data_IF_683761592836
#
_entry.id   IF_683761592836
#
_cell.length_a   1.000
_cell.length_b   1.000
_cell.length_c   1.000
_cell.angle_alpha   90.00
_cell.angle_beta   90.00
_cell.angle_gamma   90.00
#
_symmetry.space_group_name_H-M   'P 1'
#
loop_
_entity.id
_entity.type
_entity.pdbx_description
1 polymer ?
#
# COMPACT_ATOMS: atom_id res chain seq x y z
N UNK A 1 -57.03 27.23 -23.01
CA UNK A 1 -57.48 26.81 -23.86
C UNK A 1 -57.18 25.17 -23.37
N UNK A 2 -57.82 24.21 -23.51
CA UNK A 2 -57.37 23.12 -22.72
C UNK A 2 -57.31 21.71 -23.64
N UNK A 3 -56.73 20.65 -23.02
CA UNK A 3 -56.55 19.53 -23.67
C UNK A 3 -55.24 20.05 -24.71
N UNK A 4 -54.37 18.53 -25.06
CA UNK A 4 -54.84 16.97 -24.64
C UNK A 4 -53.53 15.89 -24.41
N UNK A 5 -53.76 15.33 -23.90
CA UNK A 5 -52.98 14.14 -23.24
C UNK A 5 -52.60 13.19 -24.31
N UNK A 6 -50.94 12.67 -24.41
CA UNK A 6 -51.09 11.20 -24.51
C UNK A 6 -49.81 10.76 -24.60
N UNK A 7 -49.63 9.98 -23.29
CA UNK A 7 -48.31 8.54 -22.85
C UNK A 7 -49.36 7.25 -24.60
N UNK A 8 -48.44 6.18 -23.79
CA UNK A 8 -47.03 5.85 -23.83
C UNK A 8 -46.34 5.16 -25.12
N UNK A 9 -45.14 4.87 -24.75
CA UNK A 9 -44.59 3.53 -25.44
C UNK A 9 -43.27 2.56 -24.48
N UNK A 10 -44.41 1.30 -23.92
CA UNK A 10 -43.36 0.64 -23.55
C UNK A 10 -42.79 -0.15 -24.09
N UNK A 11 -40.91 -0.47 -23.41
CA UNK A 11 -40.11 -1.16 -24.11
C UNK A 11 -39.75 -1.64 -23.27
N UNK A 12 -40.42 -3.13 -22.46
CA UNK A 12 -40.03 -4.33 -21.83
C UNK A 12 -38.94 -5.13 -22.82
N UNK A 13 -38.08 -5.79 -22.09
CA UNK A 13 -37.14 -6.42 -22.33
C UNK A 13 -36.28 -7.09 -20.94
N UNK A 14 -37.15 -7.75 -20.25
CA UNK A 14 -36.45 -8.43 -19.23
C UNK A 14 -36.29 -10.10 -19.95
N UNK A 15 -34.69 -10.66 -19.90
CA UNK A 15 -34.75 -12.18 -20.52
C UNK A 15 -35.17 -12.86 -18.68
N UNK A 16 -36.20 -13.57 -18.56
CA UNK A 16 -36.60 -14.19 -17.63
C UNK A 16 -35.32 -15.71 -17.43
N UNK A 17 -35.32 -15.83 -16.09
CA UNK A 17 -34.78 -16.86 -15.35
C UNK A 17 -34.91 -18.43 -15.78
N UNK A 18 -34.58 -19.31 -16.73
CA UNK A 18 -34.56 -20.91 -16.83
C UNK A 18 -34.26 -21.44 -15.57
N UNK A 19 -34.62 -21.83 -14.43
CA UNK A 19 -34.89 -22.95 -13.62
C UNK A 19 -34.35 -24.41 -14.26
N UNK A 20 -33.73 -24.98 -14.69
CA UNK A 20 -34.45 -26.47 -14.54
C UNK A 20 -33.08 -27.39 -13.48
N UNK A 21 -33.70 -27.77 -12.54
CA UNK A 21 -33.51 -28.94 -11.73
C UNK A 21 -33.31 -30.59 -13.11
N UNK A 22 -31.87 -31.12 -13.10
CA UNK A 22 -31.93 -32.22 -13.53
C UNK A 22 -30.89 -33.18 -13.15
N UNK A 23 -31.34 -33.95 -12.02
CA UNK A 23 -30.24 -34.98 -11.85
C UNK A 23 -30.68 -35.89 -12.96
N UNK A 24 -29.42 -36.66 -13.21
CA UNK A 24 -29.33 -38.47 -13.62
C UNK A 24 -27.31 -38.28 -13.91
N UNK A 25 -27.07 -39.42 -13.34
CA UNK A 25 -26.26 -40.13 -13.53
C UNK A 25 -24.77 -39.77 -14.01
N UNK A 26 -23.69 -39.89 -13.26
CA UNK A 26 -22.20 -40.26 -14.06
C UNK A 26 -22.20 -40.98 -15.20
N UNK A 27 -21.28 -40.58 -15.82
CA UNK A 27 -20.49 -41.47 -16.62
C UNK A 27 -19.21 -41.21 -16.91
N UNK A 28 -18.25 -42.01 -16.00
CA UNK A 28 -16.83 -41.72 -16.08
C UNK A 28 -16.44 -42.18 -17.52
N UNK A 29 -14.98 -41.57 -18.20
CA UNK A 29 -13.90 -41.34 -18.82
C UNK A 29 -12.81 -41.48 -17.88
N UNK A 30 -12.00 -42.47 -17.65
CA UNK A 30 -10.86 -42.82 -18.88
C UNK A 30 -9.78 -42.01 -18.85
N UNK A 31 -8.98 -42.51 -18.24
CA UNK A 31 -7.70 -41.98 -17.99
C UNK A 31 -7.03 -40.72 -19.35
N UNK A 32 -6.29 -39.94 -18.79
CA UNK A 32 -5.29 -39.35 -19.40
C UNK A 32 -4.32 -38.45 -18.14
N UNK A 33 -3.18 -39.11 -18.74
CA UNK A 33 -1.59 -39.59 -19.09
C UNK A 33 -1.05 -38.22 -17.70
N UNK A 34 -0.89 -38.63 -16.32
CA UNK A 34 0.13 -37.95 -15.38
C UNK A 34 1.81 -38.19 -16.74
N UNK A 35 2.23 -36.73 -16.19
CA UNK A 35 3.34 -36.19 -16.98
C UNK A 35 3.96 -36.18 -15.26
N UNK A 36 4.93 -37.31 -15.53
CA UNK A 36 5.66 -37.22 -14.05
C UNK A 36 6.88 -36.86 -14.79
N UNK A 37 7.33 -35.56 -14.36
CA UNK A 37 9.04 -34.84 -14.35
C UNK A 37 9.54 -35.63 -13.69
N UNK A 38 10.05 -36.94 -13.24
CA UNK A 38 11.49 -37.33 -12.67
C UNK A 38 12.57 -36.19 -12.94
N UNK A 39 13.32 -35.54 -12.56
CA UNK A 39 14.49 -35.08 -12.63
C UNK A 39 15.57 -35.74 -11.78
N UNK A 40 16.05 -36.29 -11.74
CA UNK A 40 17.26 -37.38 -11.18
C UNK A 40 18.42 -36.93 -11.96
N UNK A 41 19.19 -36.34 -11.28
CA UNK A 41 20.73 -35.90 -11.60
C UNK A 41 21.72 -35.77 -10.29
N UNK A 42 22.24 -36.84 -10.04
CA UNK A 42 23.78 -37.25 -9.33
C UNK A 42 24.32 -36.42 -8.45
N UNK A 43 24.09 -37.26 -7.32
CA UNK A 43 25.20 -36.68 -5.91
C UNK A 43 26.58 -36.93 -6.59
N UNK A 44 27.34 -36.43 -5.79
CA UNK A 44 28.56 -36.11 -5.25
C UNK A 44 29.89 -35.07 -5.30
N UNK A 45 30.73 -34.59 -4.68
CA UNK A 45 30.91 -35.30 -3.26
C UNK A 45 32.37 -34.02 -2.62
N UNK A 46 31.98 -34.33 -1.38
CA UNK A 46 32.64 -33.53 -0.08
C UNK A 46 34.17 -33.08 -0.58
N UNK A 47 34.64 -31.48 -0.42
CA UNK A 47 35.84 -31.46 0.68
C UNK A 47 36.94 -30.70 -0.31
N UNK A 48 36.83 -29.28 0.51
CA UNK A 48 38.70 -28.91 1.25
C UNK A 48 38.00 -27.51 1.17
N UNK A 49 38.28 -26.82 2.56
CA UNK A 49 39.49 -26.29 3.49
C UNK A 49 39.95 -25.06 3.06
N UNK A 50 40.01 -24.34 3.76
CA UNK A 50 40.70 -23.38 4.08
C UNK A 50 41.61 -22.72 2.62
N UNK A 51 41.75 -21.04 2.78
CA UNK A 51 42.96 -20.36 2.08
C UNK A 51 42.34 -19.13 1.97
N UNK A 52 42.90 -18.20 2.78
CA UNK A 52 43.10 -16.57 3.34
C UNK A 52 44.15 -16.88 1.92
N UNK A 53 43.80 -15.68 1.12
CA UNK A 53 44.93 -14.78 0.35
C UNK A 53 44.57 -13.84 -0.01
N UNK A 54 44.98 -12.10 0.60
CA UNK A 54 45.50 -11.11 0.48
C UNK A 54 45.20 -10.89 -0.97
N UNK A 55 44.27 -8.81 -0.83
CA UNK A 55 44.93 -8.30 -1.75
C UNK A 55 46.47 -8.37 -2.55
N UNK A 56 46.08 -8.06 -4.26
CA UNK A 56 47.21 -6.84 -4.36
C UNK A 56 46.31 -6.42 -5.71
N UNK A 57 46.35 -5.13 -6.47
CA UNK A 57 46.53 -4.62 -7.46
C UNK A 57 46.55 -5.00 -8.51
N UNK A 58 46.06 -4.99 -10.00
CA UNK A 58 46.90 -4.49 -11.47
C UNK A 58 45.97 -4.01 -11.90
N UNK A 59 45.91 -3.23 -12.78
CA UNK A 59 45.86 -2.39 -13.57
C UNK A 59 46.24 -3.31 -15.16
N UNK A 60 44.96 -3.31 -15.92
CA UNK A 60 45.14 -3.00 -17.54
C UNK A 60 43.79 -2.49 -18.39
N UNK A 61 43.28 -1.59 -19.01
CA UNK A 61 44.01 -0.91 -20.14
C UNK A 61 43.30 -2.03 -20.99
N UNK A 62 42.49 -1.80 -22.05
CA UNK A 62 42.28 -2.05 -23.15
C UNK A 62 40.72 -1.65 -23.41
N UNK A 63 39.79 -0.46 -23.85
CA UNK A 63 40.36 0.13 -25.41
C UNK A 63 39.43 -0.91 -26.38
N UNK A 64 37.72 -0.33 -26.49
CA UNK A 64 37.49 -1.01 -27.77
C UNK A 64 36.07 0.04 -27.63
N UNK A 65 36.42 0.83 -28.70
CA UNK A 65 35.01 1.84 -28.71
C UNK A 65 34.08 1.06 -29.86
N UNK A 66 32.56 1.39 -29.27
CA UNK A 66 31.97 1.42 -30.10
C UNK A 66 31.49 2.86 -30.45
N UNK A 67 31.06 3.34 -31.85
CA UNK A 67 30.63 4.32 -32.61
C UNK A 67 29.32 4.76 -31.78
N UNK A 68 29.22 6.18 -31.59
CA UNK A 68 28.37 7.09 -30.62
C UNK A 68 27.11 7.62 -31.74
N UNK A 69 26.11 7.59 -31.61
CA UNK A 69 24.96 8.11 -32.16
C UNK A 69 25.32 9.57 -32.43
N UNK A 70 24.73 10.22 -33.30
CA UNK A 70 24.80 11.70 -33.37
C UNK A 70 24.22 12.78 -32.37
N UNK A 71 24.87 13.99 -32.35
CA UNK A 71 24.55 14.55 -31.01
C UNK A 71 23.29 15.92 -31.45
N UNK A 72 22.14 15.67 -30.97
CA UNK A 72 21.27 16.93 -30.91
C UNK A 72 21.18 17.60 -29.67
N UNK A 73 22.12 18.69 -29.89
CA UNK A 73 21.74 19.64 -28.52
C UNK A 73 22.09 19.68 -27.47
N UNK A 74 23.40 19.61 -27.00
CA UNK A 74 24.59 19.90 -26.22
C UNK A 74 24.32 21.20 -25.55
N UNK A 75 23.59 21.99 -24.43
CA UNK A 75 23.48 23.39 -24.16
C UNK A 75 24.55 23.61 -23.43
N UNK A 76 25.46 24.60 -24.21
CA UNK A 76 27.13 24.30 -23.16
C UNK A 76 26.85 25.49 -21.96
N UNK A 77 26.81 24.93 -20.68
CA UNK A 77 26.96 25.64 -19.57
C UNK A 77 28.34 25.92 -19.78
N UNK A 78 28.95 27.43 -20.10
CA UNK A 78 29.96 27.49 -19.80
C UNK A 78 30.44 28.50 -18.13
N UNK A 79 31.05 27.40 -17.84
CA UNK A 79 31.61 27.25 -16.29
C UNK A 79 32.77 27.82 -16.10
N UNK A 80 33.63 29.32 -16.86
CA UNK A 80 34.77 29.85 -16.50
C UNK A 80 34.75 30.29 -15.06
N UNK A 81 35.94 29.32 -14.22
CA UNK A 81 35.81 29.56 -13.28
C UNK A 81 37.68 28.27 -12.83
N UNK A 82 38.65 28.56 -13.82
CA UNK A 82 39.68 27.57 -13.82
C UNK A 82 40.70 28.57 -12.47
N UNK A 83 39.96 28.15 -11.14
CA UNK A 83 41.11 28.41 -10.33
C UNK A 83 41.73 27.13 -9.47
N UNK A 84 43.25 27.20 -9.50
CA UNK A 84 44.07 25.80 -8.80
C UNK A 84 43.36 25.16 -7.29
N UNK A 85 42.77 23.94 -7.44
CA UNK A 85 42.19 23.58 -6.28
C UNK A 85 43.10 24.10 -4.98
N UNK A 86 42.82 24.50 -4.58
CA UNK A 86 43.66 25.34 -2.77
C UNK A 86 43.37 23.95 -1.99
N UNK A 87 44.27 23.18 -1.84
CA UNK A 87 43.97 22.27 -0.51
C UNK A 87 43.44 22.44 0.60
N UNK A 88 41.76 22.31 0.45
CA UNK A 88 41.12 23.35 1.63
C UNK A 88 41.41 21.89 2.75
N UNK A 89 42.31 22.48 4.27
CA UNK A 89 42.75 21.60 5.40
C UNK A 89 41.49 20.69 5.84
N UNK A 90 41.62 19.58 5.72
CA UNK A 90 40.61 18.00 6.34
C UNK A 90 40.27 18.57 7.89
N UNK A 91 39.52 19.67 8.06
CA UNK A 91 38.72 20.37 9.32
C UNK A 91 37.59 19.63 9.70
N UNK A 92 36.87 19.00 8.45
CA UNK A 92 35.70 18.64 8.57
C UNK A 92 35.60 17.59 9.61
N UNK A 93 36.19 16.52 10.13
CA UNK A 93 35.87 15.39 10.35
C UNK A 93 35.79 16.10 12.38
N UNK A 94 36.17 17.20 12.69
CA UNK A 94 36.12 17.20 14.10
C UNK A 94 34.88 18.12 14.45
N UNK A 95 34.39 19.20 13.14
CA UNK A 95 33.35 20.12 13.12
C UNK A 95 31.92 18.67 13.25
N UNK A 96 31.92 17.86 12.39
CA UNK A 96 31.31 17.07 12.69
C UNK A 96 31.04 16.00 13.61
N UNK A 97 32.13 15.55 14.19
CA UNK A 97 32.26 15.15 15.65
C UNK A 97 31.33 15.90 16.52
N UNK A 98 31.66 17.09 16.84
CA UNK A 98 31.02 18.40 17.64
C UNK A 98 29.46 17.92 17.72
N UNK A 99 29.23 17.86 16.25
CA UNK A 99 27.50 18.59 15.45
C UNK A 99 27.16 17.19 16.21
N UNK A 100 27.44 15.97 15.94
CA UNK A 100 26.76 14.26 16.82
C UNK A 100 26.82 14.57 18.19
N UNK A 101 28.31 15.01 18.64
CA UNK A 101 27.99 15.11 20.11
C UNK A 101 26.53 16.33 20.39
N UNK A 102 26.59 17.40 20.19
CA UNK A 102 25.41 18.44 20.22
C UNK A 102 23.80 17.33 20.52
N UNK A 103 23.44 16.94 18.97
CA UNK A 103 22.95 16.28 18.65
C UNK A 103 22.41 14.85 19.79
N UNK A 104 23.19 14.25 20.34
CA UNK A 104 23.10 13.10 21.37
C UNK A 104 22.60 14.20 22.81
N UNK A 105 23.26 14.67 22.64
CA UNK A 105 22.78 15.84 24.29
C UNK A 105 21.56 16.57 24.74
N UNK A 106 20.77 17.16 22.94
CA UNK A 106 20.01 17.62 22.83
C UNK A 106 18.56 16.03 23.04
N UNK A 107 18.93 15.14 22.17
CA UNK A 107 18.08 14.05 22.50
C UNK A 107 18.09 13.28 23.35
N UNK A 108 19.00 13.23 24.63
CA UNK A 108 18.90 12.96 25.85
C UNK A 108 18.15 13.83 26.57
N UNK A 109 17.91 15.49 26.37
CA UNK A 109 16.83 16.11 27.15
C UNK A 109 16.23 16.17 26.63
N UNK A 110 15.64 15.83 25.39
CA UNK A 110 14.21 15.69 24.79
C UNK A 110 13.63 14.34 25.24
N UNK A 111 14.76 13.18 25.56
CA UNK A 111 14.06 12.02 26.32
C UNK A 111 13.50 12.44 27.84
N UNK A 112 14.36 12.81 28.76
CA UNK A 112 13.84 13.39 30.08
C UNK A 112 12.97 14.39 29.91
N UNK A 113 12.55 15.30 29.17
CA UNK A 113 11.66 15.33 29.37
C UNK A 113 10.31 15.28 28.72
N UNK A 114 10.44 14.05 27.66
CA UNK A 114 8.99 13.23 27.43
C UNK A 114 8.85 12.81 28.75
N UNK A 115 9.49 12.11 29.62
CA UNK A 115 9.38 11.49 31.01
C UNK A 115 9.07 11.81 31.96
N UNK A 116 9.54 13.00 32.20
CA UNK A 116 8.74 13.99 33.29
C UNK A 116 7.58 14.72 32.59
N UNK A 117 7.17 14.89 31.37
CA UNK A 117 5.61 14.99 30.75
C UNK A 117 5.09 14.15 31.04
N UNK A 118 5.55 12.94 31.12
CA UNK A 118 3.95 11.24 31.24
C UNK A 118 4.15 11.25 32.87
N UNK A 119 5.05 11.32 33.41
CA UNK A 119 5.33 11.05 34.96
C UNK A 119 3.91 12.55 35.99
N UNK A 120 4.27 13.56 35.15
CA UNK A 120 3.15 14.63 35.23
C UNK A 120 2.11 14.67 34.66
N UNK A 121 1.58 14.56 33.28
CA UNK A 121 0.13 13.26 33.49
C UNK A 121 -0.08 12.23 34.40
N UNK A 122 0.59 11.60 34.93
CA UNK A 122 0.55 10.48 35.94
C UNK A 122 0.03 11.04 37.06
N UNK A 123 0.32 11.97 37.29
CA UNK A 123 0.06 12.53 39.32
C UNK A 123 -1.24 13.36 38.52
N UNK A 124 -1.99 13.87 37.74
CA UNK A 124 -3.10 14.94 37.46
C UNK A 124 -4.16 13.57 37.46
N UNK A 125 -3.87 12.48 37.57
CA UNK A 125 -4.87 11.63 38.04
C UNK A 125 -5.42 11.60 39.31
N UNK A 126 -5.50 12.39 40.37
CA UNK A 126 -6.18 12.64 41.54
C UNK A 126 -7.04 12.03 41.29
N UNK A 127 -7.95 10.68 42.18
CA UNK A 127 -9.37 10.69 42.03
C UNK A 127 -10.16 11.27 42.33
N UNK A 128 -10.78 12.70 41.68
CA UNK A 128 -11.91 13.30 42.33
C UNK A 128 -13.18 12.63 42.34
N UNK A 129 -13.40 12.58 43.31
CA UNK A 129 -15.41 12.11 43.57
C UNK A 129 -16.08 12.44 42.20
N UNK A 130 -16.66 11.57 42.09
CA UNK A 130 -17.49 11.40 40.51
C UNK A 130 -18.41 12.83 40.97
N UNK A 131 -18.58 13.69 40.65
CA UNK A 131 -19.47 14.40 40.09
C UNK A 131 -19.74 14.58 38.69
N UNK A 132 -21.33 14.43 38.49
CA UNK A 132 -21.52 14.49 36.67
C UNK A 132 -20.54 15.69 35.84
N UNK A 133 -20.21 14.48 34.74
CA UNK A 133 -18.95 15.66 34.21
C UNK A 133 -19.92 16.17 33.10
N UNK A 134 -20.30 17.18 32.97
CA UNK A 134 -20.67 18.05 31.87
C UNK A 134 -20.12 17.50 30.50
N UNK A 135 -20.92 17.77 29.37
CA UNK A 135 -20.81 17.04 28.36
C UNK A 135 -19.04 17.87 27.79
N UNK A 136 -18.12 16.68 27.39
CA UNK A 136 -16.71 16.97 27.56
C UNK A 136 -16.58 17.46 25.66
N UNK A 137 -16.42 18.95 25.35
CA UNK A 137 -16.42 19.48 24.05
C UNK A 137 -15.26 18.73 22.93
N UNK A 138 -14.25 18.55 24.49
CA UNK A 138 -13.30 17.85 22.99
C UNK A 138 -13.69 16.32 22.02
N UNK A 139 -14.37 15.97 22.28
CA UNK A 139 -15.01 14.70 21.43
C UNK A 139 -15.92 15.09 20.21
N UNK A 140 -15.99 16.83 20.34
CA UNK A 140 -16.87 17.07 18.94
C UNK A 140 -15.74 17.26 17.92
N UNK A 141 -14.69 17.43 17.92
CA UNK A 141 -13.39 18.01 17.24
C UNK A 141 -13.00 16.76 16.04
N UNK A 142 -12.85 16.05 17.05
CA UNK A 142 -12.98 14.33 16.43
C UNK A 142 -13.75 14.15 15.51
N UNK A 143 -14.97 14.81 15.70
CA UNK A 143 -16.02 14.76 14.65
C UNK A 143 -16.22 15.30 13.25
N UNK A 144 -15.02 16.62 13.13
CA UNK A 144 -14.92 17.28 12.26
C UNK A 144 -14.14 16.98 11.39
N UNK A 145 -13.02 15.92 11.43
CA UNK A 145 -12.35 15.27 10.02
C UNK A 145 -13.84 14.86 9.24
N UNK A 146 -13.96 15.65 8.02
CA UNK A 146 -14.43 14.87 6.92
C UNK A 146 -13.86 13.41 6.80
N UNK A 147 -13.93 12.76 7.26
CA UNK A 147 -13.86 11.29 6.80
C UNK A 147 -15.12 11.14 6.57
N UNK A 148 -15.44 11.37 5.30
CA UNK A 148 -16.55 10.63 4.59
C UNK A 148 -16.60 8.56 5.51
N UNK A 149 -16.93 9.00 6.42
CA UNK A 149 -16.90 7.87 7.00
C UNK A 149 -18.04 6.55 6.69
N UNK A 150 -17.59 5.58 6.01
CA UNK A 150 -18.40 4.65 5.78
C UNK A 150 -18.83 4.04 6.91
N UNK A 151 -19.55 4.53 7.76
CA UNK A 151 -19.47 4.18 8.89
C UNK A 151 -20.59 5.20 9.83
N UNK A 152 -22.17 5.37 9.89
CA UNK A 152 -22.46 5.13 11.32
C UNK A 152 -24.08 5.42 11.52
N UNK A 153 -24.80 5.03 10.50
CA UNK A 153 -25.83 4.97 10.47
C UNK A 153 -27.08 3.82 10.24
N UNK A 154 -26.81 3.01 10.96
CA UNK A 154 -27.44 1.75 11.73
C UNK A 154 -29.04 1.82 12.53
N UNK A 155 -29.45 3.05 12.90
CA UNK A 155 -30.62 3.30 13.52
C UNK A 155 -31.23 3.65 13.23
N UNK A 156 -32.98 4.09 12.66
CA UNK A 156 -34.30 4.59 12.15
C UNK A 156 -34.22 5.33 11.14
N UNK A 157 -34.70 4.40 10.22
CA UNK A 157 -35.57 4.60 9.14
C UNK A 157 -35.57 3.80 7.95
N UNK A 158 -36.74 3.18 7.77
CA UNK A 158 -37.53 2.24 6.52
C UNK A 158 -37.25 2.78 5.51
N UNK A 159 -35.60 3.77 5.01
CA UNK A 159 -35.67 4.51 3.57
C UNK A 159 -34.52 4.07 3.37
N UNK A 160 -34.24 2.87 2.31
CA UNK A 160 -33.42 2.86 0.92
C UNK A 160 -32.36 3.38 1.12
N UNK A 161 -30.98 3.09 1.76
CA UNK A 161 -29.88 3.40 1.89
C UNK A 161 -29.51 2.52 0.68
N UNK A 162 -28.17 2.87 0.02
CA UNK A 162 -27.65 1.73 -0.77
C UNK A 162 -27.01 1.04 -0.38
N UNK A 163 -27.30 -0.79 -0.34
CA UNK A 163 -26.46 -1.83 -0.07
C UNK A 163 -25.29 -1.97 -0.05
N UNK A 164 -24.58 -1.12 0.01
CA UNK A 164 -23.02 -1.07 -0.20
C UNK A 164 -21.97 -0.92 1.20
N UNK A 165 -22.60 -1.37 2.30
CA UNK A 165 -22.31 -1.01 3.36
C UNK A 165 -20.93 -2.20 3.69
N UNK A 166 -21.38 -3.69 3.18
CA UNK A 166 -20.52 -4.82 2.93
C UNK A 166 -19.03 -4.75 2.42
N UNK A 167 -18.32 -5.30 3.01
CA UNK A 167 -16.74 -5.19 2.36
C UNK A 167 -16.95 -6.32 1.12
N UNK A 168 -17.96 -6.70 0.86
CA UNK A 168 -18.25 -7.91 -0.27
C UNK A 168 -18.57 -6.88 -1.60
N UNK A 169 -19.32 -5.90 -1.47
CA UNK A 169 -20.10 -5.22 -2.01
C UNK A 169 -18.87 -3.97 -2.55
N UNK A 170 -18.31 -3.50 -1.34
CA UNK A 170 -17.01 -2.68 -1.99
C UNK A 170 -16.21 -3.57 -2.83
N UNK A 171 -15.61 -4.72 -2.80
CA UNK A 171 -14.69 -5.65 -3.13
C UNK A 171 -15.52 -5.54 -5.05
N UNK A 172 -16.60 -5.76 -5.14
CA UNK A 172 -17.41 -5.92 -6.45
C UNK A 172 -17.65 -5.06 -7.12
N UNK A 173 -17.23 -3.71 -6.00
CA UNK A 173 -17.67 -2.30 -6.88
C UNK A 173 -16.02 -2.11 -7.54
N UNK A 174 -15.26 -2.23 -6.87
CA UNK A 174 -13.52 -1.68 -7.35
C UNK A 174 -13.50 -3.43 -8.36
N UNK A 175 -13.99 -4.41 -8.19
CA UNK A 175 -13.50 -5.71 -9.39
C UNK A 175 -14.40 -5.38 -10.50
N UNK A 176 -15.51 -4.67 -10.42
CA UNK A 176 -16.69 -4.02 -11.51
C UNK A 176 -15.22 -3.09 -12.06
N UNK A 177 -14.93 -2.20 -11.65
CA UNK A 177 -14.64 -0.90 -12.16
C UNK A 177 -13.20 -1.59 -12.83
N UNK A 178 -12.16 -2.68 -12.50
CA UNK A 178 -11.09 -2.97 -12.84
C UNK A 178 -11.44 -3.60 -14.14
N UNK A 179 -12.40 -4.01 -14.00
CA UNK A 179 -12.51 -5.59 -15.18
C UNK A 179 -13.03 -4.23 -16.39
N UNK A 180 -14.13 -3.23 -16.05
CA UNK A 180 -14.37 -2.25 -17.25
C UNK A 180 -12.93 -1.63 -17.98
N UNK A 181 -11.97 -1.43 -17.06
CA UNK A 181 -10.79 -0.67 -17.11
C UNK A 181 -9.83 -1.95 -18.09
N UNK A 182 -9.77 -2.93 -18.20
CA UNK A 182 -8.98 -3.95 -18.91
C UNK A 182 -10.06 -4.36 -20.19
N UNK A 183 -10.95 -4.12 -20.14
CA UNK A 183 -11.80 -4.04 -21.54
C UNK A 183 -11.88 -3.01 -22.47
N UNK A 184 -11.50 -1.73 -21.44
CA UNK A 184 -11.25 -0.52 -22.31
C UNK A 184 -9.31 -0.53 -23.02
N UNK A 185 -8.66 -1.15 -21.70
CA UNK A 185 -7.15 -1.22 -22.53
C UNK A 185 -6.85 -2.70 -22.07
N UNK A 186 -6.59 -3.10 -23.91
CA UNK A 186 -6.93 -4.91 -23.53
C UNK A 186 -4.73 -5.15 -23.19
N UNK A 187 -4.10 -4.12 -23.17
CA UNK A 187 -2.81 -4.16 -22.92
C UNK A 187 -2.02 -3.91 -21.40
N UNK A 188 -3.79 -3.39 -20.81
CA UNK A 188 -3.06 -3.31 -19.50
C UNK A 188 -3.04 -4.66 -18.60
N UNK A 189 -1.82 -5.01 -18.20
CA UNK A 189 -1.94 -6.23 -17.03
C UNK A 189 -1.56 -5.53 -15.36
N UNK A 190 -2.64 -5.66 -14.12
CA UNK A 190 -2.09 -4.91 -13.01
C UNK A 190 -0.30 -5.62 -12.78
N UNK A 191 -0.15 -6.96 -12.93
CA UNK A 191 0.74 -8.01 -12.27
C UNK A 191 1.96 -7.43 -13.40
N UNK A 192 1.70 -6.85 -14.43
CA UNK A 192 3.14 -6.65 -15.23
C UNK A 192 3.22 -4.92 -15.30
N UNK A 193 2.98 -4.35 -14.55
CA UNK A 193 3.06 -2.55 -14.25
C UNK A 193 4.31 -2.66 -13.59
N UNK A 194 4.70 -3.35 -12.62
CA UNK A 194 6.07 -3.37 -11.96
C UNK A 194 6.59 -4.99 -12.17
N UNK A 195 7.71 -5.06 -13.18
CA UNK A 195 8.79 -5.97 -13.38
C UNK A 195 9.36 -6.88 -11.99
N UNK A 196 9.07 -7.53 -11.87
CA UNK A 196 8.96 -8.66 -11.22
C UNK A 196 10.43 -8.72 -10.40
N UNK A 197 11.50 -8.63 -11.46
CA UNK A 197 12.92 -8.48 -10.73
C UNK A 197 13.27 -7.25 -9.46
N UNK A 198 12.32 -5.77 -9.77
CA UNK A 198 12.53 -4.65 -9.21
C UNK A 198 11.79 -5.07 -8.09
N UNK A 199 10.45 -5.94 -7.92
CA UNK A 199 9.72 -6.05 -6.91
C UNK A 199 10.48 -7.28 -5.86
N UNK A 200 11.58 -8.39 -6.46
CA UNK A 200 12.15 -9.15 -5.68
C UNK A 200 13.61 -8.17 -5.47
N UNK A 201 13.75 -7.23 -6.00
CA UNK A 201 14.87 -6.31 -5.24
C UNK A 201 14.90 -6.06 -3.77
N UNK A 202 13.68 -4.75 -4.25
CA UNK A 202 12.89 -3.81 -2.80
C UNK A 202 12.90 -5.01 -2.04
N UNK A 203 12.32 -6.23 -1.86
CA UNK A 203 12.29 -7.43 -1.11
C UNK A 203 13.66 -6.98 -0.55
N UNK A 204 14.74 -7.61 -0.74
CA UNK A 204 15.89 -7.67 -0.16
C UNK A 204 16.01 -6.27 0.91
N UNK A 205 16.57 -6.97 2.15
CA UNK A 205 17.16 -5.97 2.93
C UNK A 205 18.37 -5.11 2.71
N UNK A 206 19.35 -6.13 1.95
CA UNK A 206 20.73 -5.57 1.90
C UNK A 206 20.45 -4.75 0.69
N UNK A 207 19.63 -4.18 0.33
CA UNK A 207 19.71 -3.34 -1.05
C UNK A 207 20.10 -1.84 -0.51
N UNK A 208 21.39 -0.87 -0.89
CA UNK A 208 21.43 0.01 -0.49
C UNK A 208 20.54 1.35 -0.85
N UNK A 209 20.50 2.32 -0.22
CA UNK A 209 19.14 3.23 -0.36
C UNK A 209 19.49 4.34 -0.94
N UNK A 210 20.56 4.29 -2.05
CA UNK A 210 20.34 4.84 -3.60
C UNK A 210 20.09 4.20 -4.36
N UNK A 211 19.94 2.46 -4.88
CA UNK A 211 19.63 1.62 -5.47
C UNK A 211 18.22 1.41 -5.35
N UNK A 212 17.54 1.25 -4.15
CA UNK A 212 16.27 1.55 -3.54
C UNK A 212 15.45 2.56 -4.30
N UNK A 213 16.23 4.36 -3.80
CA UNK A 213 14.97 5.18 -4.35
C UNK A 213 15.26 5.25 -5.74
N UNK A 214 16.43 4.30 -6.64
CA UNK A 214 16.66 4.37 -7.75
C UNK A 214 15.67 3.67 -8.78
N UNK A 215 15.14 2.49 -8.00
CA UNK A 215 14.25 1.39 -8.52
C UNK A 215 12.90 2.14 -8.02
N UNK A 216 12.44 2.44 -6.87
CA UNK A 216 11.38 3.21 -6.68
C UNK A 216 11.22 4.44 -7.99
N UNK A 217 11.85 5.27 -8.30
CA UNK A 217 11.46 6.30 -9.46
C UNK A 217 11.26 5.43 -10.66
N UNK A 218 11.99 4.35 -11.03
CA UNK A 218 11.76 3.70 -12.32
C UNK A 218 10.33 3.11 -12.46
N UNK A 219 10.05 2.67 -11.25
CA UNK A 219 8.54 2.02 -10.71
C UNK A 219 7.98 3.48 -11.18
N UNK A 220 7.58 4.17 -10.32
CA UNK A 220 6.64 5.64 -10.51
C UNK A 220 6.86 6.07 -11.88
N UNK A 221 7.75 6.11 -12.77
CA UNK A 221 7.89 6.58 -14.33
C UNK A 221 6.61 5.34 -15.40
N UNK A 222 7.77 4.09 -14.56
CA UNK A 222 6.38 3.24 -14.90
C UNK A 222 4.93 3.31 -14.95
N UNK A 223 4.61 3.85 -14.21
CA UNK A 223 2.90 3.46 -13.21
C UNK A 223 2.35 4.98 -13.68
N UNK A 224 3.24 5.86 -13.99
CA UNK A 224 2.56 7.06 -14.87
C UNK A 224 2.43 7.09 -16.28
N UNK A 225 3.45 6.31 -17.00
CA UNK A 225 3.07 5.75 -18.50
C UNK A 225 1.97 4.86 -18.55
N UNK A 226 1.60 4.30 -17.75
CA UNK A 226 0.87 3.39 -17.93
C UNK A 226 -0.85 3.62 -17.43
N UNK A 227 -2.10 3.97 -17.94
CA UNK A 227 -3.35 3.73 -17.81
C UNK A 227 -3.73 3.16 -16.68
N UNK A 228 -3.84 4.20 -15.15
CA UNK A 228 -4.29 3.20 -14.11
C UNK A 228 -6.13 3.22 -14.14
N UNK A 229 -6.72 2.28 -13.42
CA UNK A 229 -8.06 2.32 -12.96
C UNK A 229 -8.37 3.78 -12.60
N UNK A 230 -9.34 4.70 -12.78
CA UNK A 230 -9.60 5.58 -11.45
C UNK A 230 -11.08 5.01 -11.06
N UNK A 231 -10.93 4.67 -10.02
CA UNK A 231 -11.57 4.64 -8.58
C UNK A 231 -12.46 5.69 -8.38
N UNK A 232 -13.92 5.82 -8.11
CA UNK A 232 -14.82 6.77 -7.85
C UNK A 232 -15.64 6.06 -6.66
N UNK A 233 -15.46 6.78 -5.48
CA UNK A 233 -16.80 6.79 -4.31
C UNK A 233 -17.62 6.38 -5.35
N UNK A 234 -18.99 5.33 -5.30
CA UNK A 234 -20.17 5.26 -5.54
C UNK A 234 -21.06 6.72 -4.87
N UNK A 235 -21.19 6.84 -3.36
CA UNK A 235 -21.74 7.90 -2.89
C UNK A 235 -21.12 9.06 -3.02
N UNK A 236 -20.17 9.03 -3.18
CA UNK A 236 -20.10 11.16 -3.09
C UNK A 236 -19.08 11.53 -4.41
N UNK A 237 -19.19 10.11 -5.85
CA UNK A 237 -17.92 10.29 -6.36
C UNK A 237 -16.92 10.82 -6.33
N UNK A 238 -16.12 11.89 -5.47
CA UNK A 238 -14.84 11.34 -5.31
C UNK A 238 -13.84 10.62 -5.69
N UNK A 239 -12.80 10.86 -6.07
CA UNK A 239 -11.28 9.81 -6.81
C UNK A 239 -11.17 8.87 -5.23
N UNK A 240 -11.10 7.60 -5.72
CA UNK A 240 -10.37 6.73 -3.96
C UNK A 240 -8.71 6.95 -5.14
N UNK A 241 -7.86 6.88 -4.27
CA UNK A 241 -6.39 6.85 -4.76
C UNK A 241 -5.97 5.78 -3.30
N UNK A 242 -6.28 5.49 -2.03
CA UNK A 242 -5.76 5.65 -1.26
C UNK A 242 -6.90 3.82 -1.05
N UNK A 243 -6.09 2.99 -0.19
CA UNK A 243 -6.50 1.57 0.19
C UNK A 243 -7.80 2.17 1.28
N UNK A 244 -9.20 0.73 0.96
CA UNK A 244 -10.15 0.96 2.28
C UNK A 244 -9.11 0.62 3.10
N UNK A 245 -9.04 1.60 4.40
CA UNK A 245 -8.57 1.27 5.61
C UNK A 245 -9.31 1.00 6.80
N UNK A 246 -9.26 -0.24 7.73
CA UNK A 246 -10.38 -0.10 8.66
C UNK A 246 -10.07 0.85 9.53
N UNK A 247 -11.08 1.68 10.05
CA UNK A 247 -10.64 2.92 11.18
C UNK A 247 -10.94 1.85 12.52
N UNK A 248 -9.72 1.82 12.50
CA UNK A 248 -9.09 0.96 14.33
C UNK A 248 -10.27 1.86 15.22
N UNK A 249 -9.53 3.14 15.10
CA UNK A 249 -10.69 3.77 16.42
C UNK A 249 -12.00 3.61 16.42
N UNK A 250 -12.86 3.57 15.61
CA UNK A 250 -14.32 3.07 15.15
C UNK A 250 -14.37 1.78 15.45
N UNK A 251 -13.67 0.88 15.50
CA UNK A 251 -13.30 -0.76 15.82
C UNK A 251 -13.39 -0.61 17.62
N UNK A 252 -12.26 0.17 17.88
CA UNK A 252 -11.78 0.33 19.45
C UNK A 252 -13.38 0.98 20.22
N UNK A 253 -13.48 1.91 19.69
CA UNK A 253 -14.96 2.50 20.44
C UNK A 253 -15.45 1.84 20.49
N UNK A 254 -16.18 1.19 19.39
CA UNK A 254 -17.18 0.08 19.13
C UNK A 254 -16.92 -1.39 20.34
N UNK A 255 -15.98 -2.03 20.52
CA UNK A 255 -15.51 -2.53 21.93
C UNK A 255 -15.29 -2.14 22.66
N UNK A 256 -15.48 -0.75 23.17
CA UNK A 256 -15.02 -0.16 24.46
C UNK A 256 -16.19 0.20 24.86
N UNK A 257 -17.63 0.15 24.06
CA UNK A 257 -18.72 0.60 24.41
C UNK A 257 -19.81 -0.64 24.16
N UNK A 258 -19.37 -2.09 23.51
CA UNK A 258 -19.89 -2.96 23.74
C UNK A 258 -19.51 -3.59 25.04
N UNK A 259 -18.40 -3.78 25.44
CA UNK A 259 -18.01 -4.33 26.98
C UNK A 259 -18.59 -3.04 27.73
N UNK A 260 -18.84 -2.20 27.94
CA UNK A 260 -19.30 -1.39 28.91
C UNK A 260 -21.12 -2.16 29.25
N UNK A 261 -21.62 -2.29 27.89
CA UNK A 261 -23.19 -2.88 28.11
C UNK A 261 -22.91 -4.50 28.26
N UNK A 262 -22.08 -4.99 28.55
CA UNK A 262 -21.83 -6.25 28.62
C UNK A 262 -21.95 -7.23 27.38
N UNK A 263 -21.85 -6.73 26.02
CA UNK A 263 -21.84 -7.81 25.15
C UNK A 263 -20.65 -8.32 24.91
N UNK A 264 -20.49 -9.46 24.68
CA UNK A 264 -19.36 -9.89 24.14
C UNK A 264 -18.89 -9.64 22.50
N UNK A 265 -17.76 -9.26 22.73
CA UNK A 265 -17.37 -9.31 21.30
C UNK A 265 -17.20 -10.08 20.70
N UNK A 266 -17.82 -9.83 19.10
CA UNK A 266 -16.60 -11.17 18.50
C UNK A 266 -15.60 -11.60 18.51
N UNK A 267 -15.33 -13.21 18.88
CA UNK A 267 -13.47 -13.48 19.05
C UNK A 267 -13.28 -13.41 17.74
N UNK A 268 -12.54 -12.30 17.49
CA UNK A 268 -11.40 -12.13 16.24
C UNK A 268 -10.64 -13.72 15.79
N UNK A 269 -10.90 -14.05 14.78
CA UNK A 269 -9.83 -15.25 14.86
C UNK A 269 -8.34 -14.89 14.98
N UNK A 270 -7.38 -15.48 15.43
CA UNK A 270 -6.29 -15.75 15.55
C UNK A 270 -5.49 -14.93 14.17
N UNK A 271 -4.94 -13.40 14.68
CA UNK A 271 -4.07 -13.04 12.93
C UNK A 271 -3.23 -14.06 12.76
N UNK A 272 -3.26 -14.35 11.45
CA UNK A 272 -2.02 -15.51 10.69
C UNK A 272 -0.69 -14.51 11.53
N UNK A 273 0.13 -15.75 11.42
CA UNK A 273 1.58 -15.53 12.13
C UNK A 273 2.18 -14.17 11.38
N UNK A 274 3.05 -13.08 12.21
CA UNK A 274 3.90 -12.10 11.74
C UNK A 274 4.90 -13.04 11.10
N UNK A 275 4.76 -12.80 9.62
CA UNK A 275 5.65 -13.40 8.76
C UNK A 275 5.40 -13.39 6.92
N UNK A 276 4.31 -13.83 6.89
CA UNK A 276 3.70 -13.85 5.46
C UNK A 276 3.01 -12.46 5.90
N UNK A 277 3.66 -11.64 5.07
CA UNK A 277 3.07 -10.41 4.14
C UNK A 277 1.64 -11.43 3.05
N UNK A 278 0.41 -10.95 4.17
CA UNK A 278 -0.49 -12.01 2.95
C UNK A 278 -0.97 -10.83 2.39
N UNK A 279 -0.92 -10.92 0.76
CA UNK A 279 -0.97 -9.61 0.17
C UNK A 279 -2.66 -9.29 -0.04
N UNK A 280 -2.73 -8.45 0.40
CA UNK A 280 -4.37 -7.86 1.51
C UNK A 280 -4.90 -8.13 0.47
N UNK A 281 -6.36 -8.13 0.51
CA UNK A 281 -7.67 -8.64 -0.47
C UNK A 281 -7.54 -6.96 -1.72
N UNK A 282 -6.84 -5.91 -1.28
CA UNK A 282 -6.89 -4.49 -1.77
C UNK A 282 -5.85 -4.70 -2.43
N UNK A 283 -4.93 -5.46 -2.79
CA UNK A 283 -3.25 -5.07 -2.76
C UNK A 283 -3.26 -5.57 -4.57
N UNK A 284 -4.45 -5.76 -4.99
CA UNK A 284 -4.64 -6.20 -6.83
C UNK A 284 -4.52 -4.98 -7.35
N UNK A 285 -5.60 -3.96 -6.57
CA UNK A 285 -6.84 -3.05 -6.80
C UNK A 285 -5.67 -1.45 -6.56
N UNK A 286 -4.87 -1.22 -5.95
CA UNK A 286 -4.13 0.17 -5.44
C UNK A 286 -2.50 -1.07 -5.56
N UNK A 287 -1.44 -0.30 -6.52
CA UNK A 287 -0.24 -0.56 -6.38
C UNK A 287 0.21 0.22 -5.31
N UNK A 288 1.39 -0.98 -4.52
CA UNK A 288 2.05 -0.31 -3.09
C UNK A 288 2.90 0.89 -3.21
N UNK A 289 3.24 1.22 -4.67
CA UNK A 289 4.00 2.38 -4.80
C UNK A 289 3.64 3.70 -4.53
N UNK A 290 2.04 4.58 -4.30
CA UNK A 290 2.13 5.54 -3.74
C UNK A 290 2.24 5.44 -2.50
N UNK A 291 2.82 6.14 -1.72
CA UNK A 291 2.91 7.50 -0.91
C UNK A 291 2.71 9.28 -1.21
N UNK A 292 1.09 9.13 -1.23
CA UNK A 292 1.10 10.27 -1.71
C UNK A 292 1.70 11.32 0.48
#
# INVERSE_FOLDING_TARGET
>A
MPAIRTEPRQGSSRPAPHLRQGSVANPRPSATEVVALSSDDELLPRKRLAAEKSSARQRSKQKARGPLPPPSEIIEISSDDDEPPAKRPSNSTAALERRVKELEEENKKWKEAALAAHDAQAQSFTPVKQATPAPDTRFDEVRRFPTHGWQDHAETGPSSYPQWTTMDCLQDWFSTALAQHMAANPQYNPQGIVPHHWRAALARQDLSIIARRQIEREIAMLMDATPQPSYTCPTCRLEVRNKPAENFVVKHLVRTVAGIQGESCPKEDPLPRLGHRLEGHWDGFFPVFRRD
#
